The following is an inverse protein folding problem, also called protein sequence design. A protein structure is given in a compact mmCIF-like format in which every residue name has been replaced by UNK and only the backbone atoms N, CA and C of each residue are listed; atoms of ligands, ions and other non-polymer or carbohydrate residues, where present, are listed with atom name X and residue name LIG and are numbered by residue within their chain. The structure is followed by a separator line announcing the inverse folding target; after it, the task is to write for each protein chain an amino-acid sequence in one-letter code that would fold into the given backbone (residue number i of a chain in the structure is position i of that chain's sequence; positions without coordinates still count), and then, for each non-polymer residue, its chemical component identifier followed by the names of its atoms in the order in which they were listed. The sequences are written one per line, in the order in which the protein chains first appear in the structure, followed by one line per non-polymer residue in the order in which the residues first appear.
data_IF_629008149470
#
_entry.id   IF_629008149470
#
_cell.length_a   1.000
_cell.length_b   1.000
_cell.length_c   1.000
_cell.angle_alpha   90.00
_cell.angle_beta   90.00
_cell.angle_gamma   90.00
#
_symmetry.space_group_name_H-M   'P 1'
#
loop_
_entity.id
_entity.type
_entity.pdbx_description
1 polymer ?
#
# COMPACT_ATOMS: atom_id res chain seq x y z
N UNK A 1 -32.66 -40.69 40.16
CA UNK A 1 -33.55 -40.00 38.61
C UNK A 1 -32.49 -38.63 38.76
N UNK A 2 -31.57 -38.63 37.38
CA UNK A 2 -32.10 -38.02 36.37
C UNK A 2 -32.46 -36.83 36.21
N UNK A 3 -31.68 -36.12 35.50
CA UNK A 3 -31.31 -35.83 34.33
C UNK A 3 -30.06 -34.55 34.68
N UNK A 4 -28.90 -34.48 33.60
CA UNK A 4 -28.76 -34.38 32.63
C UNK A 4 -28.37 -33.16 32.26
N UNK A 5 -27.23 -32.22 32.50
CA UNK A 5 -25.90 -31.78 31.71
C UNK A 5 -26.30 -31.08 30.59
N UNK A 6 -26.62 -30.04 29.94
CA UNK A 6 -26.53 -29.48 28.89
C UNK A 6 -26.00 -28.22 28.92
N UNK A 7 -24.62 -28.53 28.41
CA UNK A 7 -23.44 -27.58 27.95
C UNK A 7 -24.15 -27.12 26.45
N UNK A 8 -24.78 -25.86 26.25
CA UNK A 8 -24.98 -25.67 24.90
C UNK A 8 -23.33 -24.74 24.75
N UNK A 9 -22.76 -25.70 23.29
CA UNK A 9 -21.67 -25.54 22.61
C UNK A 9 -22.09 -24.11 21.84
N UNK A 10 -21.77 -23.02 22.43
CA UNK A 10 -21.58 -21.58 21.74
C UNK A 10 -20.20 -21.92 20.79
N UNK A 11 -20.78 -22.36 19.26
CA UNK A 11 -19.50 -22.52 18.44
C UNK A 11 -18.90 -20.90 18.38
N UNK A 12 -17.47 -20.73 18.83
CA UNK A 12 -17.19 -19.74 18.75
C UNK A 12 -16.59 -19.52 17.34
N UNK A 13 -17.45 -19.16 16.18
CA UNK A 13 -16.56 -18.83 14.91
C UNK A 13 -15.19 -17.90 15.56
N UNK A 14 -13.97 -18.31 15.49
CA UNK A 14 -12.86 -17.98 15.08
C UNK A 14 -13.00 -17.64 13.63
N UNK A 15 -13.39 -16.24 13.43
CA UNK A 15 -12.93 -15.71 12.13
C UNK A 15 -11.07 -15.62 12.34
N UNK A 16 -10.42 -16.63 11.25
CA UNK A 16 -8.89 -16.89 11.13
C UNK A 16 -8.92 -15.96 10.42
N UNK A 17 -8.05 -14.37 11.00
CA UNK A 17 -7.23 -13.46 10.09
C UNK A 17 -6.56 -14.18 9.80
N UNK A 18 -6.62 -14.71 8.40
CA UNK A 18 -5.50 -15.17 7.53
C UNK A 18 -4.59 -14.01 7.40
N UNK A 19 -3.68 -14.01 8.05
CA UNK A 19 -2.59 -13.18 7.97
C UNK A 19 -2.02 -13.48 6.09
N UNK A 20 -2.43 -12.73 5.10
CA UNK A 20 -2.14 -13.08 4.09
C UNK A 20 -0.32 -12.83 3.19
N UNK A 21 -0.24 -13.93 3.61
CA UNK A 21 1.36 -13.90 3.43
C UNK A 21 1.74 -14.31 2.09
N UNK A 22 2.60 -13.37 1.40
CA UNK A 22 2.81 -13.04 -0.28
C UNK A 22 4.19 -13.88 -0.47
N UNK A 23 4.28 -14.39 -1.57
CA UNK A 23 5.67 -14.76 -2.05
C UNK A 23 6.04 -14.50 -3.42
N UNK A 24 7.39 -14.16 -3.49
CA UNK A 24 7.81 -13.85 -4.47
C UNK A 24 9.01 -14.99 -4.94
N UNK A 25 8.36 -15.08 -6.38
CA UNK A 25 8.48 -16.34 -6.82
C UNK A 25 9.32 -16.31 -8.34
N UNK A 26 10.12 -17.06 -9.12
CA UNK A 26 11.14 -17.26 -10.00
C UNK A 26 10.53 -18.17 -10.93
N UNK A 27 9.57 -18.12 -11.58
CA UNK A 27 9.08 -19.41 -12.52
C UNK A 27 9.52 -18.94 -13.76
N UNK A 28 10.68 -19.64 -14.86
CA UNK A 28 10.93 -19.31 -15.75
C UNK A 28 11.65 -18.21 -16.62
N UNK A 29 12.92 -17.58 -15.11
CA UNK A 29 13.10 -16.88 -15.54
C UNK A 29 12.57 -15.37 -15.20
N UNK A 30 10.85 -15.19 -15.03
CA UNK A 30 10.25 -14.05 -14.62
C UNK A 30 10.01 -14.16 -13.05
N UNK A 31 9.60 -12.52 -12.66
CA UNK A 31 9.71 -12.83 -11.13
C UNK A 31 7.63 -12.37 -10.71
N UNK A 32 7.55 -13.34 -10.17
CA UNK A 32 5.64 -13.74 -9.83
C UNK A 32 5.47 -13.68 -8.82
N UNK A 33 4.28 -12.97 -8.57
CA UNK A 33 3.68 -12.62 -6.65
C UNK A 33 2.83 -13.51 -6.55
N UNK A 34 2.71 -14.41 -5.59
CA UNK A 34 1.55 -15.30 -5.22
C UNK A 34 1.02 -15.48 -3.86
N UNK A 35 -0.09 -15.55 -3.76
CA UNK A 35 -0.70 -15.66 -2.21
C UNK A 35 -0.41 -16.86 -1.61
N UNK A 36 0.37 -17.89 -2.30
CA UNK A 36 1.03 -19.21 -2.32
C UNK A 36 2.11 -19.23 -2.53
N UNK A 37 2.43 -20.66 -1.67
CA UNK A 37 4.37 -20.97 -1.51
C UNK A 37 4.18 -21.39 -3.25
N UNK A 38 4.98 -20.71 -3.91
CA UNK A 38 5.56 -21.50 -5.18
C UNK A 38 6.44 -22.53 -5.87
N UNK A 39 7.11 -23.29 -4.57
CA UNK A 39 8.07 -24.21 -5.03
C UNK A 39 9.03 -23.55 -4.23
N UNK A 40 10.27 -24.07 -4.00
CA UNK A 40 11.41 -24.30 -2.88
C UNK A 40 11.90 -23.29 -2.95
N UNK A 41 11.76 -22.17 -4.12
CA UNK A 41 12.55 -20.73 -4.04
C UNK A 41 11.44 -19.68 -3.72
N UNK A 42 10.86 -19.97 -3.26
CA UNK A 42 9.74 -18.98 -2.56
C UNK A 42 9.95 -18.02 -1.88
N UNK A 43 10.66 -16.52 -1.95
CA UNK A 43 10.53 -15.91 -1.01
C UNK A 43 9.30 -15.01 -0.32
N UNK A 44 9.35 -15.68 1.08
CA UNK A 44 8.19 -14.83 1.83
C UNK A 44 8.66 -13.03 1.90
N UNK A 45 7.63 -12.72 1.39
CA UNK A 45 7.35 -11.41 1.42
C UNK A 45 6.97 -10.70 2.78
N UNK A 46 7.15 -9.93 3.67
CA UNK A 46 6.16 -9.48 4.61
C UNK A 46 5.48 -8.51 4.43
N UNK A 47 4.37 -8.83 4.64
CA UNK A 47 3.63 -7.08 4.41
C UNK A 47 4.15 -6.17 5.17
N UNK A 48 4.53 -6.85 6.53
CA UNK A 48 4.41 -5.78 8.27
C UNK A 48 5.99 -5.72 8.04
N UNK A 49 6.73 -5.23 7.26
CA UNK A 49 8.16 -4.83 7.77
C UNK A 49 7.92 -3.45 7.82
N UNK A 50 8.28 -2.81 9.26
CA UNK A 50 8.54 -1.77 9.82
C UNK A 50 8.92 -0.74 8.94
N UNK A 51 8.67 0.53 9.09
CA UNK A 51 8.34 1.90 8.18
C UNK A 51 10.21 2.17 7.97
N UNK A 52 10.58 1.92 6.96
CA UNK A 52 12.04 2.17 6.79
C UNK A 52 11.84 3.88 6.49
N UNK A 53 12.98 4.42 6.97
CA UNK A 53 13.28 5.65 7.42
C UNK A 53 12.58 6.56 6.04
N UNK A 54 12.38 7.52 6.61
CA UNK A 54 11.41 9.05 5.26
C UNK A 54 12.44 9.18 4.32
N UNK A 55 12.45 9.18 2.86
CA UNK A 55 13.32 9.32 2.05
C UNK A 55 14.17 10.96 2.50
N UNK A 56 15.40 11.62 2.51
CA UNK A 56 15.97 12.20 2.30
C UNK A 56 15.60 13.84 2.72
N UNK A 57 14.78 13.62 1.43
CA UNK A 57 14.03 14.90 1.14
C UNK A 57 12.78 14.30 0.61
N UNK A 58 11.86 15.02 0.88
CA UNK A 58 10.28 14.90 0.18
C UNK A 58 10.03 15.28 -0.97
N UNK A 59 10.84 16.27 -1.21
CA UNK A 59 10.63 17.05 -2.61
C UNK A 59 11.54 15.92 -3.89
N UNK A 60 12.34 15.18 -3.19
CA UNK A 60 12.55 13.96 -4.17
C UNK A 60 12.35 12.54 -4.60
N UNK A 61 11.34 12.27 -3.45
CA UNK A 61 10.50 11.29 -3.71
C UNK A 61 9.74 11.26 -4.93
N UNK A 62 10.05 10.32 -5.83
CA UNK A 62 9.26 9.84 -7.01
C UNK A 62 7.36 10.35 -6.87
N UNK A 63 6.93 9.43 -5.95
CA UNK A 63 5.42 10.04 -5.12
C UNK A 63 5.38 11.83 -5.33
N UNK A 64 6.27 12.50 -4.79
CA UNK A 64 6.38 13.95 -4.95
C UNK A 64 6.18 15.02 -6.04
N UNK A 65 7.14 14.00 -7.12
CA UNK A 65 7.59 14.45 -8.18
C UNK A 65 6.39 14.04 -9.09
N UNK A 66 5.75 13.58 -8.85
CA UNK A 66 4.69 12.99 -10.11
C UNK A 66 3.04 12.55 -9.51
N UNK A 67 3.22 12.82 -8.50
CA UNK A 67 1.08 13.10 -8.00
C UNK A 67 0.56 13.56 -8.53
N UNK A 68 0.75 15.13 -9.60
CA UNK A 68 -0.25 15.81 -10.04
C UNK A 68 -0.37 15.29 -11.13
N UNK A 69 0.26 14.26 -11.94
CA UNK A 69 0.07 13.03 -13.04
C UNK A 69 -1.12 12.11 -13.05
N UNK A 70 -0.96 11.92 -11.61
CA UNK A 70 -1.79 10.47 -11.37
C UNK A 70 -3.13 10.95 -10.33
N UNK A 71 -3.29 11.86 -9.41
CA UNK A 71 -4.34 12.07 -9.15
C UNK A 71 -4.95 13.84 -9.85
N UNK A 72 -6.21 13.85 -9.57
CA UNK A 72 -6.74 15.24 -10.03
C UNK A 72 -6.80 16.16 -8.90
N UNK A 73 -5.98 17.25 -9.08
CA UNK A 73 -6.04 18.44 -8.14
C UNK A 73 -6.74 19.25 -8.95
N UNK A 74 -7.22 20.43 -8.10
CA UNK A 74 -7.94 21.93 -8.85
C UNK A 74 -6.89 22.60 -9.78
N UNK A 75 -5.97 22.90 -8.64
CA UNK A 75 -5.03 23.50 -9.18
C UNK A 75 -3.61 22.99 -8.62
N UNK A 76 -3.09 22.55 -9.66
CA UNK A 76 -1.77 21.38 -9.85
C UNK A 76 -0.91 21.76 -9.70
N UNK A 77 -0.39 23.34 -10.00
CA UNK A 77 1.13 23.84 -9.70
C UNK A 77 1.07 24.86 -7.85
N UNK A 78 -0.13 24.69 -7.20
CA UNK A 78 -0.58 24.94 -5.96
C UNK A 78 -0.58 23.64 -4.81
N UNK A 79 -0.55 22.55 -5.21
CA UNK A 79 -0.05 21.88 -3.95
C UNK A 79 1.16 21.87 -3.17
N UNK A 80 0.99 21.41 -2.47
CA UNK A 80 1.98 21.18 -0.83
C UNK A 80 2.32 20.05 -0.20
N UNK A 81 2.75 18.98 -0.69
CA UNK A 81 3.14 17.98 0.00
C UNK A 81 3.93 18.17 1.49
N UNK A 82 2.91 18.01 2.63
CA UNK A 82 2.98 18.28 4.13
C UNK A 82 3.70 16.96 4.65
N UNK A 83 3.44 15.87 4.10
CA UNK A 83 4.38 14.59 4.52
C UNK A 83 4.54 13.62 3.50
N UNK A 84 5.06 12.89 3.56
CA UNK A 84 5.49 11.37 2.85
C UNK A 84 5.96 10.52 3.69
N UNK A 85 5.25 9.25 4.41
CA UNK A 85 5.59 8.17 4.93
C UNK A 85 5.35 6.77 3.83
N UNK A 86 6.58 5.93 4.83
CA UNK A 86 6.32 4.58 3.96
C UNK A 86 5.39 3.99 4.74
N UNK A 87 4.74 3.51 4.09
CA UNK A 87 3.86 1.99 4.23
C UNK A 87 4.59 0.82 3.99
N UNK A 88 3.56 -0.32 4.26
CA UNK A 88 3.37 -1.57 4.30
C UNK A 88 3.67 -1.78 2.65
N UNK A 89 4.66 -2.24 2.43
CA UNK A 89 4.66 -3.22 0.79
C UNK A 89 3.40 -3.76 0.58
N UNK A 90 2.94 -3.73 -0.38
CA UNK A 90 1.61 -4.63 -0.84
C UNK A 90 1.67 -5.50 -2.16
N UNK A 91 0.97 -6.31 -2.46
CA UNK A 91 1.07 -7.08 -3.61
C UNK A 91 -0.60 -6.00 -4.28
N UNK A 92 -0.02 -4.72 -5.50
CA UNK A 92 -0.94 -4.56 -5.83
C UNK A 92 -1.89 -5.38 -7.15
N UNK A 93 -2.92 -5.02 -7.39
CA UNK A 93 -3.12 -5.03 -9.43
C UNK A 93 -2.96 -4.11 -10.21
N UNK A 94 -1.84 -4.33 -11.14
CA UNK A 94 -1.28 -3.06 -12.22
C UNK A 94 -1.03 -4.37 -13.62
N UNK A 95 -2.09 -3.33 -14.00
CA UNK A 95 -2.26 -3.83 -16.21
C UNK A 95 -2.69 -5.13 -15.30
N UNK A 96 -2.31 -6.85 -16.09
CA UNK A 96 -2.98 -7.81 -16.17
C UNK A 96 -2.13 -8.46 -15.28
N UNK A 97 -1.88 -7.83 -13.58
CA UNK A 97 -0.90 -9.17 -12.68
C UNK A 97 -1.01 -8.74 -11.61
N UNK A 98 -0.84 -9.31 -10.77
CA UNK A 98 -0.22 -8.59 -9.27
C UNK A 98 0.94 -8.49 -9.20
N UNK A 99 1.64 -7.29 -8.62
CA UNK A 99 3.00 -6.57 -9.16
C UNK A 99 3.04 -6.42 -7.33
N UNK A 100 3.86 -6.61 -7.05
CA UNK A 100 4.78 -6.36 -5.70
C UNK A 100 5.13 -4.57 -5.57
N UNK A 101 4.09 -3.94 -4.72
CA UNK A 101 4.97 -2.73 -4.73
C UNK A 101 5.05 -1.90 -3.51
N UNK A 102 6.05 -0.91 -3.00
CA UNK A 102 6.28 -0.06 -2.42
C UNK A 102 5.23 1.20 -1.76
N UNK A 103 4.91 1.14 -0.45
CA UNK A 103 3.37 1.97 -0.34
C UNK A 103 3.96 3.09 0.20
N UNK A 104 3.74 4.29 0.04
CA UNK A 104 3.77 6.04 0.67
C UNK A 104 2.25 6.28 0.76
N UNK A 105 2.47 6.58 2.04
CA UNK A 105 1.44 7.08 2.15
C UNK A 105 1.57 8.83 2.58
N UNK A 106 0.59 10.05 1.10
CA UNK A 106 1.07 11.17 1.24
C UNK A 106 0.17 12.11 2.06
N UNK A 107 -0.01 12.94 2.65
CA UNK A 107 -0.62 14.11 3.13
C UNK A 107 -0.46 15.66 2.04
N UNK A 108 -1.30 15.82 1.46
CA UNK A 108 -1.67 16.74 0.45
C UNK A 108 -2.26 18.27 0.96
N UNK A 109 -2.05 19.24 0.60
CA UNK A 109 -2.81 20.25 0.91
C UNK A 109 -2.78 21.19 -0.63
N UNK A 110 -3.84 21.63 -0.75
CA UNK A 110 -3.97 22.74 -2.45
C UNK A 110 -4.51 24.17 -1.35
N UNK A 111 -3.51 24.91 -2.62
CA UNK A 111 -3.44 26.94 -2.08
C UNK A 111 -4.28 27.03 -2.88
N UNK A 112 -4.78 27.99 -2.89
CA UNK A 112 -5.37 28.74 -4.19
C UNK A 112 -4.15 29.97 -4.47
N UNK A 113 -4.80 30.07 -5.91
CA UNK A 113 -3.67 30.92 -6.48
C UNK A 113 -3.73 32.19 -5.65
N UNK A 114 -4.76 32.58 -5.03
CA UNK A 114 -4.54 34.11 -3.51
C UNK A 114 -3.80 32.84 -2.41
N UNK A 115 -2.62 31.92 -2.24
CA UNK A 115 -2.30 31.08 -1.01
C UNK A 115 -2.95 31.06 0.11
N UNK A 116 -4.35 30.73 -0.47
CA UNK A 116 -5.19 30.55 0.93
C UNK A 116 -5.41 29.20 0.68
N UNK A 117 -5.12 28.22 1.94
CA UNK A 117 -5.55 26.58 1.92
C UNK A 117 -7.04 26.24 1.66
N UNK A 118 -6.98 25.22 1.19
CA UNK A 118 -7.93 24.36 0.55
C UNK A 118 -8.51 23.27 1.57
N UNK A 119 -7.81 23.21 1.67
CA UNK A 119 -7.50 21.22 2.83
C UNK A 119 -6.63 20.72 2.59
N UNK A 120 -6.70 19.55 3.33
CA UNK A 120 -5.58 18.61 3.51
C UNK A 120 -5.95 16.98 3.09
N UNK A 121 -5.96 16.65 1.86
CA UNK A 121 -6.19 14.87 1.15
C UNK A 121 -5.24 13.75 1.25
N UNK A 122 -5.76 13.01 1.74
CA UNK A 122 -4.46 11.99 2.04
C UNK A 122 -4.47 11.08 0.70
N UNK A 123 -3.41 10.48 0.23
CA UNK A 123 -3.32 10.06 -0.93
C UNK A 123 -2.30 8.43 -0.44
N UNK A 124 -2.53 7.32 -1.24
CA UNK A 124 -1.40 5.88 -1.38
C UNK A 124 -1.20 5.85 -2.61
N UNK A 125 0.66 6.11 -2.64
CA UNK A 125 1.17 6.56 -4.01
C UNK A 125 1.97 4.93 -4.19
N UNK A 126 1.58 3.87 -4.56
CA UNK A 126 2.44 2.55 -4.96
C UNK A 126 3.19 2.87 -6.17
N UNK A 127 4.49 2.48 -5.40
CA UNK A 127 5.30 2.52 -6.63
C UNK A 127 6.37 0.96 -6.48
N UNK A 128 7.20 0.89 -7.84
CA UNK A 128 8.11 -0.26 -8.06
C UNK A 128 9.00 -0.46 -7.19
N UNK A 129 9.84 -1.74 -6.78
CA UNK A 129 10.40 -2.21 -6.07
C UNK A 129 11.46 -1.32 -6.06
N UNK A 130 12.41 -0.37 -7.22
CA UNK A 130 13.44 0.00 -7.45
C UNK A 130 13.51 1.87 -6.85
N UNK A 131 11.36 2.35 -6.48
CA UNK A 131 11.50 3.07 -6.07
C UNK A 131 11.44 4.51 -7.53
N UNK A 132 11.59 3.93 -8.63
CA UNK A 132 11.78 4.95 -9.45
C UNK A 132 10.16 5.37 -10.62
N UNK A 133 9.17 4.58 -10.46
CA UNK A 133 7.82 4.33 -11.46
C UNK A 133 6.87 4.65 -10.24
N UNK A 134 5.66 5.45 -10.49
CA UNK A 134 4.54 4.91 -10.06
C UNK A 134 3.63 3.99 -10.71
N UNK A 135 3.17 2.78 -10.13
CA UNK A 135 2.21 2.35 -10.52
C UNK A 135 1.11 2.27 -10.19
N UNK A 136 0.93 2.88 -8.87
CA UNK A 136 -1.01 3.05 -9.00
C UNK A 136 -0.85 3.83 -7.91
N UNK A 137 -2.28 5.26 -7.71
CA UNK A 137 -2.31 6.46 -7.17
C UNK A 137 -3.85 5.93 -6.40
N UNK A 138 -4.03 6.51 -4.55
CA UNK A 138 -5.68 5.84 -4.58
C UNK A 138 -6.05 7.02 -3.87
N UNK A 139 -7.24 7.27 -3.51
CA UNK A 139 -7.31 8.41 -2.53
C UNK A 139 -8.34 9.73 -3.55
N UNK A 140 -8.38 10.95 -2.91
CA UNK A 140 -8.44 11.19 -1.63
C UNK A 140 -9.05 10.17 -0.92
N UNK A 141 -8.65 10.09 0.52
CA UNK A 141 -9.29 9.85 1.44
C UNK A 141 -9.48 11.21 2.74
#
# INVERSE_FOLDING_TARGET
MKLILSILLTGCCTLSYAQANMYKCKVGGSVVYSDQPCGDNAQKIRKDAAPEAAPASVTEHVCAQKISTYAKFDEPDHIVIESIKKGNSAAIEYMNGKVYAKTYYLKISERTASGAYTGTRSYTCHVSEDEQRILKVTGPY
#
